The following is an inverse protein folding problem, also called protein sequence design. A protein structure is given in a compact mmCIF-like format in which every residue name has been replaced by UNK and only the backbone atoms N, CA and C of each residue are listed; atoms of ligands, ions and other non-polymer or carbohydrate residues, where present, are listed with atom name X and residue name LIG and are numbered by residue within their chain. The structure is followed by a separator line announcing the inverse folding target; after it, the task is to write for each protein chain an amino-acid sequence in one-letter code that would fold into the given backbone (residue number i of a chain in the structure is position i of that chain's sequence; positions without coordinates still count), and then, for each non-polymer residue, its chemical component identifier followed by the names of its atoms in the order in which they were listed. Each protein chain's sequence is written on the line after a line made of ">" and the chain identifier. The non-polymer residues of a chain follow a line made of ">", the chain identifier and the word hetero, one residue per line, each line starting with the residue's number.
data_IF_407792516883
#
_entry.id   IF_407792516883
#
_cell.length_a   1.000
_cell.length_b   1.000
_cell.length_c   1.000
_cell.angle_alpha   90.00
_cell.angle_beta   90.00
_cell.angle_gamma   90.00
#
_symmetry.space_group_name_H-M   'P 1'
#
loop_
_entity.id
_entity.type
_entity.pdbx_description
1 polymer ?
#
# COMPACT_ATOMS: atom_id res chain seq x y z
N UNK A 1 20.28 23.91 -10.88
CA UNK A 1 19.74 23.84 -12.54
C UNK A 1 19.73 25.05 -13.70
N UNK A 2 19.09 26.08 -12.68
CA UNK A 2 18.34 27.10 -13.46
C UNK A 2 19.95 28.47 -13.37
N UNK A 3 20.73 28.19 -12.45
CA UNK A 3 22.10 29.16 -12.09
C UNK A 3 22.96 28.16 -13.81
N UNK A 4 22.89 26.87 -13.63
CA UNK A 4 23.85 26.48 -14.48
C UNK A 4 23.66 26.59 -16.00
N UNK A 5 22.28 26.77 -16.32
CA UNK A 5 21.89 27.11 -18.01
C UNK A 5 22.37 28.33 -18.12
N UNK A 6 22.20 29.25 -16.98
CA UNK A 6 22.34 30.92 -17.11
C UNK A 6 23.67 31.20 -17.25
N UNK A 7 24.63 30.63 -16.51
CA UNK A 7 25.96 30.43 -16.81
C UNK A 7 26.47 30.24 -18.81
N UNK A 8 25.48 28.60 -19.09
CA UNK A 8 25.70 28.22 -19.93
C UNK A 8 25.74 29.28 -20.90
N UNK A 9 24.57 30.01 -20.67
CA UNK A 9 23.68 30.51 -21.48
C UNK A 9 24.16 32.27 -22.48
N UNK A 10 24.77 32.78 -20.62
CA UNK A 10 25.95 33.82 -20.72
C UNK A 10 26.90 33.55 -21.58
N UNK A 11 27.63 32.37 -21.45
CA UNK A 11 28.77 31.99 -22.16
C UNK A 11 28.32 32.02 -23.82
N UNK A 12 27.00 31.07 -24.38
CA UNK A 12 26.65 31.59 -25.38
C UNK A 12 26.75 32.43 -26.52
N UNK A 13 26.08 33.88 -24.85
CA UNK A 13 25.79 35.20 -25.28
C UNK A 13 26.87 35.96 -25.94
N UNK A 14 28.15 35.48 -24.54
CA UNK A 14 29.15 35.97 -24.86
C UNK A 14 30.21 35.76 -26.34
N UNK A 15 29.95 34.40 -26.33
CA UNK A 15 30.38 33.98 -28.01
C UNK A 15 29.45 34.61 -29.08
N UNK A 16 28.09 34.50 -29.00
CA UNK A 16 27.93 35.53 -30.02
C UNK A 16 27.96 36.94 -30.15
N UNK A 17 28.01 37.62 -29.23
CA UNK A 17 28.56 38.89 -29.33
C UNK A 17 30.02 39.58 -29.99
N UNK A 18 30.77 38.44 -29.46
CA UNK A 18 32.04 38.17 -30.29
C UNK A 18 32.27 38.25 -31.83
N UNK A 19 31.05 37.06 -31.85
CA UNK A 19 30.57 36.97 -33.79
C UNK A 19 30.24 38.17 -34.28
N UNK A 20 29.04 38.84 -33.65
CA UNK A 20 28.64 40.16 -34.19
C UNK A 20 29.39 41.30 -34.43
N UNK A 21 30.40 41.68 -33.37
CA UNK A 21 31.12 42.35 -33.50
C UNK A 21 32.55 42.80 -34.41
N UNK A 22 32.31 41.30 -35.24
CA UNK A 22 33.93 41.29 -36.29
C UNK A 22 32.83 41.23 -37.37
N UNK A 23 31.75 41.21 -37.54
CA UNK A 23 30.65 41.63 -38.78
C UNK A 23 30.15 42.79 -38.71
N UNK A 24 29.97 43.77 -37.69
CA UNK A 24 29.73 45.02 -38.15
C UNK A 24 30.71 46.30 -38.52
N UNK A 25 31.80 45.71 -38.90
CA UNK A 25 33.17 46.11 -39.80
C UNK A 25 33.51 46.60 -41.18
N UNK A 26 32.17 45.78 -41.63
CA UNK A 26 32.36 45.88 -43.11
C UNK A 26 30.55 46.63 -43.69
N UNK A 27 30.47 47.60 -44.17
CA UNK A 27 29.45 48.30 -45.16
C UNK A 27 30.11 49.13 -45.69
N UNK A 28 30.05 48.96 -47.07
CA UNK A 28 30.17 50.20 -48.31
C UNK A 28 29.53 51.53 -47.92
N UNK A 29 30.64 52.30 -48.57
CA UNK A 29 30.08 53.52 -49.59
C UNK A 29 31.20 53.77 -50.57
N UNK A 30 31.14 53.71 -52.00
CA UNK A 30 31.72 53.62 -52.92
C UNK A 30 31.66 55.10 -53.68
N UNK A 31 32.58 56.03 -53.84
CA UNK A 31 32.66 57.07 -54.88
C UNK A 31 31.72 57.32 -55.91
N UNK A 32 31.45 58.85 -56.00
CA UNK A 32 31.92 59.55 -57.39
C UNK A 32 32.66 60.93 -56.99
N UNK A 33 33.06 61.53 -57.50
CA UNK A 33 33.82 61.82 -58.90
C UNK A 33 35.98 62.13 -59.41
N UNK A 34 36.19 61.42 -60.14
CA UNK A 34 37.29 62.27 -60.83
C UNK A 34 38.21 63.52 -61.01
N UNK A 35 39.46 63.13 -59.83
CA UNK A 35 40.70 63.17 -61.29
C UNK A 35 41.88 62.74 -60.64
N UNK A 36 42.86 62.45 -61.16
CA UNK A 36 44.54 62.34 -61.15
C UNK A 36 45.01 62.43 -59.65
N UNK A 37 45.31 61.07 -59.11
CA UNK A 37 47.15 60.98 -58.81
C UNK A 37 47.50 59.76 -58.67
N UNK A 38 48.98 59.32 -58.65
CA UNK A 38 49.66 58.33 -58.64
C UNK A 38 49.39 57.65 -57.42
N UNK A 39 48.98 56.27 -57.48
CA UNK A 39 48.97 55.43 -56.44
C UNK A 39 49.52 53.92 -56.28
N UNK A 40 50.65 53.73 -55.92
CA UNK A 40 51.07 52.04 -55.30
C UNK A 40 50.12 51.27 -55.22
N UNK A 41 50.06 49.99 -56.20
CA UNK A 41 49.27 48.76 -55.55
C UNK A 41 50.32 47.70 -54.96
N UNK A 42 50.50 47.94 -53.60
CA UNK A 42 50.81 47.23 -52.71
C UNK A 42 49.65 46.15 -52.93
N UNK A 43 49.81 44.84 -52.45
CA UNK A 43 48.90 43.58 -52.28
C UNK A 43 47.88 43.85 -50.99
N UNK A 44 46.68 44.12 -50.63
CA UNK A 44 46.22 43.85 -49.79
C UNK A 44 45.68 42.63 -49.43
N UNK A 45 46.82 42.12 -48.12
CA UNK A 45 46.55 41.03 -47.76
C UNK A 45 44.72 40.88 -47.12
N UNK A 46 44.18 40.30 -47.40
CA UNK A 46 42.83 40.07 -46.96
C UNK A 46 42.24 38.55 -46.02
N UNK A 47 43.45 38.61 -45.36
CA UNK A 47 43.38 37.59 -44.37
C UNK A 47 42.75 37.65 -42.56
N UNK A 48 43.23 39.42 -42.07
CA UNK A 48 43.04 39.44 -40.94
C UNK A 48 41.65 39.13 -40.09
N UNK A 49 40.75 39.20 -40.82
CA UNK A 49 39.35 38.56 -40.29
C UNK A 49 38.74 37.43 -39.98
N UNK A 50 38.97 36.78 -40.84
CA UNK A 50 38.95 35.00 -41.02
C UNK A 50 39.88 34.33 -39.98
N UNK A 51 40.71 35.03 -40.20
CA UNK A 51 42.15 33.93 -39.26
C UNK A 51 41.77 34.60 -38.09
N UNK A 52 41.28 35.50 -37.92
CA UNK A 52 40.91 35.98 -36.55
C UNK A 52 39.86 35.18 -35.64
N UNK A 53 38.68 35.08 -36.51
CA UNK A 53 37.36 34.35 -36.54
C UNK A 53 38.14 33.07 -36.13
N UNK A 54 38.27 32.26 -37.18
CA UNK A 54 39.35 30.55 -36.89
C UNK A 54 40.06 30.26 -35.68
N UNK A 55 41.01 31.98 -35.32
CA UNK A 55 41.64 31.52 -33.72
C UNK A 55 40.90 31.84 -32.83
N UNK A 56 39.93 32.57 -32.75
CA UNK A 56 38.68 32.18 -31.37
C UNK A 56 38.03 31.24 -31.48
N UNK A 57 37.79 30.53 -32.42
CA UNK A 57 36.56 29.18 -32.63
C UNK A 57 38.19 28.33 -31.94
N UNK A 58 39.09 28.24 -32.40
CA UNK A 58 40.50 27.16 -32.15
C UNK A 58 40.41 27.67 -30.67
N UNK A 59 40.94 28.29 -30.57
CA UNK A 59 41.03 28.60 -28.82
C UNK A 59 40.26 28.09 -28.22
N UNK A 60 38.45 28.43 -28.52
CA UNK A 60 37.70 27.64 -27.46
C UNK A 60 37.24 26.78 -27.63
N UNK A 61 37.62 25.96 -28.64
CA UNK A 61 37.09 24.81 -29.20
C UNK A 61 37.38 23.22 -28.18
N UNK A 62 38.47 23.58 -27.05
CA UNK A 62 38.83 22.49 -26.66
C UNK A 62 37.39 22.97 -25.13
N UNK A 63 37.37 23.78 -24.80
CA UNK A 63 36.00 24.19 -23.94
C UNK A 63 34.78 24.13 -24.69
N UNK A 64 34.62 24.33 -25.42
CA UNK A 64 33.41 23.71 -26.11
C UNK A 64 32.98 22.25 -26.17
N UNK A 65 34.49 21.16 -26.92
CA UNK A 65 34.55 20.18 -26.68
C UNK A 65 34.17 19.49 -25.03
N UNK A 66 34.47 20.19 -23.93
CA UNK A 66 34.65 19.87 -22.62
C UNK A 66 33.09 20.10 -22.46
N UNK A 67 32.61 21.06 -22.71
CA UNK A 67 31.12 21.26 -22.36
C UNK A 67 29.91 19.97 -22.52
N UNK A 68 29.94 20.02 -24.03
CA UNK A 68 29.69 18.87 -24.42
C UNK A 68 30.01 17.80 -23.90
N UNK A 69 31.20 17.48 -23.58
CA UNK A 69 31.76 15.96 -22.70
C UNK A 69 30.89 15.82 -21.50
N UNK A 70 30.83 17.48 -21.13
CA UNK A 70 29.98 17.21 -19.64
C UNK A 70 28.48 16.84 -19.97
N UNK A 71 27.93 17.84 -21.07
CA UNK A 71 26.17 17.63 -21.33
C UNK A 71 26.01 16.29 -21.65
N UNK A 72 27.05 14.93 -22.57
CA UNK A 72 26.74 13.91 -22.62
C UNK A 72 27.14 13.40 -21.60
N UNK A 73 28.02 13.58 -20.79
CA UNK A 73 28.60 12.41 -19.45
C UNK A 73 27.27 12.53 -18.48
N UNK A 74 26.55 13.86 -18.41
CA UNK A 74 25.96 13.60 -17.37
C UNK A 74 24.16 12.92 -17.29
N UNK A 75 24.19 12.44 -18.27
CA UNK A 75 22.93 11.82 -18.04
C UNK A 75 23.38 10.05 -17.80
N UNK A 76 25.09 9.93 -18.21
CA UNK A 76 25.44 8.44 -18.07
C UNK A 76 25.76 8.53 -16.17
N UNK A 77 26.10 9.72 -15.94
CA UNK A 77 26.62 9.28 -14.70
C UNK A 77 25.54 10.02 -13.69
N UNK A 78 24.44 10.41 -14.00
CA UNK A 78 23.43 10.28 -13.34
C UNK A 78 22.57 8.65 -13.52
N UNK A 79 22.90 8.15 -14.44
CA UNK A 79 21.96 6.69 -14.14
C UNK A 79 23.10 5.68 -14.18
N UNK A 80 24.31 6.13 -13.43
CA UNK A 80 25.10 5.57 -12.52
C UNK A 80 25.08 5.38 -11.33
N UNK A 81 24.97 6.99 -11.03
CA UNK A 81 24.74 6.97 -9.69
C UNK A 81 23.42 6.06 -8.89
N UNK A 82 22.52 6.56 -9.58
CA UNK A 82 20.86 5.38 -9.56
C UNK A 82 20.91 4.40 -9.13
N UNK A 83 21.96 3.46 -10.51
CA UNK A 83 22.42 1.91 -10.75
C UNK A 83 23.01 1.43 -9.24
N UNK A 84 24.18 2.88 -8.81
CA UNK A 84 24.84 2.11 -7.51
C UNK A 84 24.06 2.27 -6.40
N UNK A 85 22.96 3.16 -6.51
CA UNK A 85 21.82 3.66 -5.47
C UNK A 85 21.43 2.34 -5.27
N UNK A 86 20.40 2.12 -6.06
CA UNK A 86 19.36 0.68 -6.15
C UNK A 86 20.09 -0.74 -5.92
N UNK A 87 21.28 -1.03 -6.47
CA UNK A 87 22.27 -1.96 -5.94
C UNK A 87 22.63 -1.89 -4.32
N UNK A 88 22.65 -1.15 -4.30
CA UNK A 88 23.16 -0.69 -2.31
C UNK A 88 22.08 -0.87 -1.42
N UNK A 89 20.79 -0.78 -2.27
CA UNK A 89 19.25 -0.78 -1.38
C UNK A 89 18.89 -2.11 -1.52
N UNK A 90 19.20 -2.74 -3.08
CA UNK A 90 19.03 -4.31 -3.00
C UNK A 90 19.77 -5.63 -1.71
N UNK A 91 21.25 -4.92 -2.13
CA UNK A 91 22.21 -6.17 -1.19
C UNK A 91 21.69 -5.44 0.46
N UNK A 92 21.39 -4.22 0.88
CA UNK A 92 20.76 -3.93 2.13
C UNK A 92 19.81 -4.54 2.86
N UNK A 93 18.33 -5.11 1.89
CA UNK A 93 16.88 -5.58 2.04
C UNK A 93 17.55 -7.31 1.78
N UNK A 94 18.60 -6.95 1.21
CA UNK A 94 18.57 -9.05 1.36
C UNK A 94 19.63 -9.72 2.48
N UNK A 95 20.35 -8.61 3.05
CA UNK A 95 21.47 -8.77 4.59
C UNK A 95 19.96 -8.57 5.53
N UNK A 96 19.06 -7.53 4.83
CA UNK A 96 17.83 -7.45 6.75
C UNK A 96 17.46 -8.67 6.56
N UNK A 97 16.52 -9.04 5.00
CA UNK A 97 15.77 -10.26 4.96
C UNK A 97 16.55 -11.43 5.55
N UNK A 98 17.94 -11.99 5.69
CA UNK A 98 18.20 -12.92 6.13
C UNK A 98 17.72 -12.78 7.62
N UNK A 99 18.49 -11.70 8.18
CA UNK A 99 18.39 -11.90 9.74
C UNK A 99 17.04 -11.55 10.06
N UNK A 100 15.92 -10.98 8.99
CA UNK A 100 14.48 -11.03 9.61
C UNK A 100 14.13 -12.72 9.65
N UNK A 101 14.45 -13.48 8.59
CA UNK A 101 14.33 -14.99 8.50
C UNK A 101 14.68 -15.44 9.48
N UNK A 102 16.08 -15.50 9.53
CA UNK A 102 16.52 -16.18 11.01
C UNK A 102 15.93 -15.89 12.26
N UNK A 103 15.85 -14.20 12.75
CA UNK A 103 14.74 -14.39 13.64
C UNK A 103 13.67 -14.56 13.94
N UNK A 104 12.77 -14.59 12.77
CA UNK A 104 11.28 -15.48 12.20
C UNK A 104 11.22 -16.45 12.88
N UNK A 105 12.18 -17.54 12.47
CA UNK A 105 12.43 -18.93 12.60
C UNK A 105 12.59 -19.25 14.08
N UNK A 106 13.93 -18.29 14.45
CA UNK A 106 13.94 -18.72 16.06
C UNK A 106 12.85 -18.38 16.98
N UNK A 107 11.83 -17.61 16.67
CA UNK A 107 10.42 -17.18 17.16
C UNK A 107 9.37 -18.01 17.25
N UNK A 108 9.50 -18.82 15.84
CA UNK A 108 8.79 -20.22 15.38
C UNK A 108 9.12 -21.24 16.15
N UNK A 109 10.23 -21.24 16.18
CA UNK A 109 10.62 -22.27 17.22
C UNK A 109 10.28 -22.01 18.63
N UNK A 110 10.49 -20.63 19.11
CA UNK A 110 10.16 -20.65 20.34
C UNK A 110 8.61 -20.62 20.56
N UNK A 111 7.79 -20.33 19.98
CA UNK A 111 5.89 -20.61 20.03
C UNK A 111 5.91 -22.03 19.54
N UNK A 112 6.01 -22.84 18.81
CA UNK A 112 5.99 -23.84 18.44
C UNK A 112 5.49 -24.83 19.86
N UNK A 113 6.28 -24.82 21.09
CA UNK A 113 5.66 -26.23 22.05
C UNK A 113 4.29 -25.08 22.63
N UNK A 114 4.72 -24.36 22.54
CA UNK A 114 2.80 -23.40 23.01
C UNK A 114 1.81 -23.93 22.59
N UNK A 115 2.30 -24.22 20.78
CA UNK A 115 0.87 -24.93 20.23
C UNK A 115 0.05 -26.50 20.44
N UNK A 116 0.68 -26.78 21.63
CA UNK A 116 0.86 -28.01 21.75
C UNK A 116 0.03 -28.34 22.88
N UNK A 117 -0.33 -27.65 23.84
CA UNK A 117 -0.90 -27.91 24.92
C UNK A 117 -2.41 -26.46 24.96
N UNK A 118 -3.05 -26.32 24.64
CA UNK A 118 -4.05 -25.84 24.71
C UNK A 118 -4.28 -25.02 26.06
N UNK A 119 -3.66 -24.09 26.27
CA UNK A 119 -4.07 -23.11 27.45
C UNK A 119 -4.97 -21.71 27.55
N UNK A 120 -5.00 -21.49 28.50
CA UNK A 120 -6.06 -20.27 28.40
C UNK A 120 -4.91 -19.03 28.14
N UNK A 121 -4.58 -17.89 27.40
CA UNK A 121 -3.89 -17.09 27.07
C UNK A 121 -4.08 -16.18 28.21
N UNK A 122 -2.86 -15.29 28.64
CA UNK A 122 -2.98 -14.36 30.04
C UNK A 122 -2.88 -13.16 28.89
N UNK A 123 -3.22 -12.19 29.90
CA UNK A 123 -2.82 -10.78 28.97
C UNK A 123 -1.22 -10.45 28.73
N UNK A 124 -0.13 -10.95 29.51
CA UNK A 124 0.70 -11.00 29.78
C UNK A 124 1.43 -11.82 28.66
N UNK A 125 0.78 -12.80 27.84
CA UNK A 125 1.49 -13.59 27.22
C UNK A 125 1.45 -12.49 25.50
N UNK A 126 -0.10 -12.00 25.45
CA UNK A 126 0.01 -11.19 24.31
C UNK A 126 0.68 -10.18 24.54
N UNK A 127 0.97 -9.30 25.94
CA UNK A 127 2.28 -8.18 25.50
C UNK A 127 3.81 -8.87 25.33
N UNK A 128 4.26 -10.23 25.91
CA UNK A 128 5.73 -10.71 25.48
C UNK A 128 5.45 -10.95 23.93
N UNK A 129 4.87 -11.64 23.57
CA UNK A 129 4.70 -11.98 22.02
C UNK A 129 5.05 -10.46 21.23
N UNK A 130 3.70 -9.34 21.37
CA UNK A 130 3.61 -7.89 21.05
C UNK A 130 5.21 -7.28 21.11
N UNK A 131 5.70 -7.58 21.76
CA UNK A 131 7.43 -6.93 22.35
C UNK A 131 8.00 -7.77 21.19
N UNK A 132 8.25 -9.06 20.91
CA UNK A 132 9.16 -9.99 20.54
C UNK A 132 8.80 -9.39 18.56
N UNK A 133 7.63 -9.47 18.51
CA UNK A 133 7.05 -8.45 17.03
C UNK A 133 7.90 -7.70 16.81
N UNK A 134 7.30 -6.65 17.59
CA UNK A 134 7.94 -5.04 17.40
C UNK A 134 9.51 -5.05 17.08
N UNK A 135 9.94 -5.54 17.83
CA UNK A 135 11.56 -6.14 17.79
C UNK A 135 11.72 -6.09 15.91
N UNK A 136 11.32 -7.13 15.16
CA UNK A 136 10.94 -8.20 14.30
C UNK A 136 10.82 -7.48 13.31
N UNK A 137 9.73 -6.52 13.24
CA UNK A 137 9.04 -5.24 12.88
C UNK A 137 9.99 -3.78 12.68
N UNK A 138 10.31 -3.45 13.52
CA UNK A 138 11.91 -2.53 13.29
C UNK A 138 12.70 -2.74 12.63
N UNK A 139 13.11 -4.19 12.63
CA UNK A 139 14.48 -4.62 11.55
C UNK A 139 13.85 -4.63 10.24
N UNK A 140 12.71 -5.28 10.10
CA UNK A 140 11.61 -4.93 9.12
C UNK A 140 11.67 -3.75 8.11
N UNK A 141 12.08 -2.66 8.80
CA UNK A 141 11.57 -1.16 7.95
C UNK A 141 12.65 -0.98 6.81
N UNK A 142 13.51 -1.99 6.89
CA UNK A 142 14.84 -1.82 5.74
C UNK A 142 15.07 -3.10 4.64
N UNK A 143 14.19 -3.93 5.12
CA UNK A 143 13.93 -5.08 4.40
C UNK A 143 12.78 -4.94 3.22
N UNK A 144 12.49 -6.18 2.79
CA UNK A 144 11.64 -6.05 1.65
C UNK A 144 9.99 -5.75 1.74
N UNK A 145 9.58 -5.24 0.81
CA UNK A 145 8.41 -4.53 1.42
C UNK A 145 7.01 -5.40 1.88
N UNK A 146 7.03 -6.76 1.06
CA UNK A 146 6.18 -8.16 1.66
C UNK A 146 6.33 -8.58 3.40
N UNK A 147 7.70 -8.69 3.85
CA UNK A 147 7.72 -8.81 4.87
C UNK A 147 7.44 -8.09 5.85
N UNK A 148 7.96 -6.55 5.62
CA UNK A 148 7.45 -5.63 6.53
C UNK A 148 5.61 -5.35 6.44
N UNK A 149 5.27 -5.54 5.71
CA UNK A 149 4.02 -5.45 5.59
C UNK A 149 3.27 -5.96 6.78
N UNK A 150 3.60 -8.18 6.42
CA UNK A 150 2.97 -8.26 7.21
C UNK A 150 3.23 -8.61 8.55
N UNK A 151 4.44 -8.02 8.93
CA UNK A 151 5.03 -7.48 10.59
C UNK A 151 4.13 -6.45 10.89
N UNK A 152 3.96 -5.91 9.65
CA UNK A 152 2.92 -4.16 9.94
C UNK A 152 1.64 -4.78 10.78
N UNK A 153 0.66 -5.75 9.95
CA UNK A 153 -0.57 -6.44 9.88
C UNK A 153 -0.40 -6.68 11.80
N UNK A 154 0.21 -7.64 11.59
CA UNK A 154 0.74 -8.42 12.86
C UNK A 154 0.90 -8.28 14.13
N UNK A 155 1.68 -6.99 14.40
CA UNK A 155 1.97 -6.08 14.81
C UNK A 155 1.14 -5.25 15.95
N UNK A 156 -0.09 -4.69 14.79
CA UNK A 156 -0.90 -3.74 15.01
C UNK A 156 -2.62 -4.69 15.45
N UNK A 157 -2.33 -6.03 14.60
CA UNK A 157 -3.39 -6.35 15.09
C UNK A 157 -3.27 -7.46 16.25
N UNK A 158 -2.29 -7.39 16.99
CA UNK A 158 -1.42 -7.76 18.25
C UNK A 158 -1.66 -6.34 19.43
N UNK A 159 -1.32 -5.58 19.20
CA UNK A 159 -1.79 -4.07 19.86
C UNK A 159 -3.21 -3.81 19.64
N UNK A 160 -4.39 -4.25 18.89
CA UNK A 160 -5.45 -3.99 19.19
C UNK A 160 -6.26 -4.98 20.01
N UNK A 161 -5.60 -6.54 19.88
CA UNK A 161 -5.71 -7.39 20.76
C UNK A 161 -5.57 -7.43 22.01
N UNK A 162 -4.23 -7.16 22.41
CA UNK A 162 -4.38 -6.38 23.99
C UNK A 162 -5.10 -5.57 24.73
N UNK A 163 -5.38 -4.27 23.62
CA UNK A 163 -5.93 -3.22 24.01
C UNK A 163 -7.87 -3.76 24.32
N UNK A 164 -8.19 -5.07 23.39
CA UNK A 164 -9.76 -4.99 23.52
C UNK A 164 -9.55 -6.51 24.88
N UNK A 165 -8.82 -7.20 25.09
CA UNK A 165 -8.36 -8.68 25.49
C UNK A 165 -8.69 -8.38 27.26
N UNK A 166 -9.77 -8.65 27.42
CA UNK A 166 -10.27 -8.86 28.89
C UNK A 166 -11.00 -10.23 29.49
N UNK A 167 -9.96 -10.29 30.26
CA UNK A 167 -10.03 -11.75 31.04
C UNK A 167 -11.02 -12.16 31.24
N UNK A 168 -12.12 -11.49 31.98
CA UNK A 168 -13.36 -11.25 32.40
C UNK A 168 -14.72 -11.78 31.59
N UNK A 169 -14.32 -11.77 30.27
CA UNK A 169 -15.63 -11.82 29.40
C UNK A 169 -15.25 -13.59 28.94
N UNK A 170 -16.61 -14.13 28.41
CA UNK A 170 -16.82 -15.29 27.96
C UNK A 170 -15.72 -15.67 26.84
N UNK A 171 -14.94 -14.84 26.10
CA UNK A 171 -14.13 -15.03 25.44
C UNK A 171 -12.57 -15.57 25.21
N UNK A 172 -12.44 -16.75 25.81
CA UNK A 172 -11.34 -17.34 26.03
C UNK A 172 -10.28 -17.27 24.84
N UNK A 173 -9.44 -16.79 24.95
CA UNK A 173 -8.14 -17.52 23.32
C UNK A 173 -7.27 -18.32 24.17
N UNK A 174 -7.16 -19.04 23.47
CA UNK A 174 -6.53 -20.53 23.95
C UNK A 174 -4.77 -20.18 23.22
N UNK A 175 -3.96 -20.78 23.83
CA UNK A 175 -2.35 -20.90 23.26
C UNK A 175 -2.29 -21.21 21.87
N UNK A 176 -3.14 -22.63 21.32
CA UNK A 176 -2.82 -23.24 19.98
C UNK A 176 -4.11 -22.00 18.80
N UNK A 177 -4.49 -20.98 19.40
CA UNK A 177 -5.60 -19.98 18.81
C UNK A 177 -4.06 -19.04 18.16
N UNK A 178 -3.47 -18.04 19.20
CA UNK A 178 -2.49 -17.46 19.22
C UNK A 178 -1.09 -17.61 18.78
N UNK A 179 -0.52 -18.26 19.02
CA UNK A 179 0.70 -19.00 18.69
C UNK A 179 0.88 -19.68 17.52
N UNK A 180 -0.41 -20.67 16.82
CA UNK A 180 -1.13 -20.73 15.82
C UNK A 180 -0.94 -19.90 14.31
N UNK A 181 -1.81 -18.59 14.91
CA UNK A 181 -1.69 -17.43 14.18
C UNK A 181 -0.35 -17.13 13.70
N UNK A 182 -0.11 -16.55 15.02
CA UNK A 182 1.75 -15.94 14.99
C UNK A 182 2.61 -16.87 14.10
N UNK A 183 2.47 -18.11 14.38
CA UNK A 183 3.45 -18.95 13.44
C UNK A 183 3.17 -18.99 12.21
N UNK A 184 1.64 -19.16 11.59
CA UNK A 184 1.61 -19.26 10.79
C UNK A 184 1.58 -18.00 9.64
N UNK A 185 1.77 -16.43 10.05
CA UNK A 185 2.56 -15.25 10.06
C UNK A 185 3.96 -15.35 9.62
N UNK A 186 4.12 -15.61 10.49
CA UNK A 186 6.04 -15.90 10.74
C UNK A 186 6.60 -16.73 9.98
N UNK A 187 6.04 -17.76 9.37
CA UNK A 187 6.05 -18.48 8.22
C UNK A 187 5.71 -17.98 6.85
N UNK A 188 4.90 -17.38 6.59
CA UNK A 188 4.48 -16.64 5.27
C UNK A 188 5.37 -15.31 5.37
N UNK A 189 6.31 -14.51 6.62
CA UNK A 189 7.03 -13.50 6.54
C UNK A 189 8.45 -14.75 5.93
N UNK A 190 9.00 -15.26 6.49
CA UNK A 190 10.24 -16.62 6.17
C UNK A 190 9.70 -16.83 4.89
N UNK A 191 8.88 -16.69 3.89
CA UNK A 191 8.45 -17.17 2.88
C UNK A 191 8.91 -15.95 1.83
N UNK A 192 8.36 -14.83 1.86
CA UNK A 192 8.87 -13.54 1.38
C UNK A 192 10.30 -13.12 1.43
N UNK A 193 11.14 -13.58 2.56
CA UNK A 193 12.38 -12.91 2.80
C UNK A 193 13.24 -13.94 2.14
N UNK A 194 12.84 -15.27 1.99
CA UNK A 194 13.34 -16.46 1.19
C UNK A 194 13.71 -15.91 -0.43
N UNK A 195 12.76 -15.23 -0.58
CA UNK A 195 12.14 -14.83 -2.14
C UNK A 195 13.65 -13.69 -2.87
N UNK A 196 13.52 -14.11 -4.19
CA UNK A 196 15.08 -13.19 -4.59
C UNK A 196 14.12 -11.34 -4.83
N UNK A 197 14.79 -10.42 -4.20
CA UNK A 197 14.43 -9.05 -4.11
C UNK A 197 13.84 -8.64 -5.26
N UNK A 198 13.08 -7.74 -6.15
CA UNK A 198 12.40 -7.50 -7.25
C UNK A 198 13.33 -6.68 -7.91
N UNK A 199 14.63 -6.98 -8.75
CA UNK A 199 15.34 -5.61 -9.40
C UNK A 199 14.18 -4.87 -10.24
N UNK A 200 14.59 -3.37 -9.90
CA UNK A 200 13.34 -2.18 -10.36
C UNK A 200 13.31 -2.56 -12.08
N UNK A 201 12.21 -2.86 -12.76
CA UNK A 201 12.50 -2.80 -14.10
C UNK A 201 13.12 -1.63 -14.98
N UNK A 202 13.37 -0.10 -14.45
CA UNK A 202 13.62 1.06 -14.62
C UNK A 202 13.97 1.77 -13.39
N UNK A 203 15.06 2.79 -13.62
CA UNK A 203 15.75 3.65 -12.58
C UNK A 203 14.86 4.90 -12.99
N UNK A 204 13.46 4.63 -13.55
CA UNK A 204 12.72 6.03 -13.22
C UNK A 204 11.58 6.11 -12.23
N UNK A 205 12.02 7.64 -11.98
CA UNK A 205 11.10 8.28 -10.48
C UNK A 205 9.90 8.95 -10.88
N UNK A 206 9.13 8.79 -9.42
CA UNK A 206 7.80 9.59 -9.60
C UNK A 206 7.51 10.11 -8.25
N UNK A 207 7.11 11.20 -8.82
CA UNK A 207 6.56 12.39 -7.68
C UNK A 207 5.46 11.72 -6.85
N UNK A 208 5.28 11.52 -5.97
CA UNK A 208 4.05 11.33 -5.26
C UNK A 208 3.37 12.54 -5.05
N UNK A 209 2.69 13.04 -4.75
CA UNK A 209 2.48 14.41 -3.99
C UNK A 209 1.76 13.94 -2.13
N UNK A 210 2.27 14.15 -1.25
CA UNK A 210 1.97 13.74 -0.17
C UNK A 210 0.42 14.57 0.51
N UNK A 211 -0.18 15.46 -0.19
CA UNK A 211 -1.06 15.94 -0.32
C UNK A 211 -2.41 15.32 -1.08
N UNK A 212 -3.37 14.89 -0.72
CA UNK A 212 -4.67 14.45 -1.21
C UNK A 212 -5.63 15.52 -1.75
N UNK A 213 -5.43 16.57 -1.05
CA UNK A 213 -6.19 17.81 -0.78
C UNK A 213 -5.44 18.73 -2.16
N UNK A 214 -6.46 19.09 -3.26
CA UNK A 214 -5.53 19.84 -4.10
C UNK A 214 -5.77 21.27 -3.50
N UNK A 215 -6.58 21.61 -3.11
CA UNK A 215 -6.71 23.16 -2.53
C UNK A 215 -5.18 23.31 -1.64
N UNK A 216 -4.97 22.82 -1.08
CA UNK A 216 -4.38 22.74 -0.23
C UNK A 216 -2.52 23.09 -0.60
N UNK A 217 -2.79 22.70 -1.97
CA UNK A 217 -0.82 22.42 -2.55
C UNK A 217 -0.34 24.07 -3.14
N UNK A 218 -1.07 24.64 -3.02
CA UNK A 218 -0.76 25.61 -3.65
C UNK A 218 -0.33 26.91 -2.27
N UNK A 219 -0.36 26.17 -1.01
CA UNK A 219 -0.45 26.98 0.71
C UNK A 219 1.16 26.19 1.08
N UNK A 220 1.23 24.83 0.54
CA UNK A 220 2.20 24.23 1.26
C UNK A 220 3.49 23.82 0.62
N UNK A 221 4.70 24.16 0.70
CA UNK A 221 5.84 23.76 0.35
C UNK A 221 6.37 22.28 0.72
N UNK A 222 7.55 21.74 -0.24
CA UNK A 222 7.99 20.34 -0.25
C UNK A 222 6.92 19.01 -0.01
N UNK A 223 5.64 19.32 -0.73
CA UNK A 223 4.77 18.26 -0.79
C UNK A 223 4.84 17.60 -1.57
N UNK A 224 5.93 17.13 -2.67
CA UNK A 224 6.42 16.19 -3.50
C UNK A 224 7.22 15.32 -3.30
N UNK A 225 7.48 14.22 -2.72
CA UNK A 225 8.20 13.32 -2.70
C UNK A 225 8.54 11.84 -3.74
N UNK A 226 9.58 11.90 -3.88
CA UNK A 226 10.46 11.49 -5.09
C UNK A 226 9.70 10.20 -4.75
N UNK A 227 9.41 8.65 -4.68
CA UNK A 227 10.01 7.24 -5.16
C UNK A 227 10.33 6.84 -6.86
N UNK A 228 11.19 5.32 -6.49
CA UNK A 228 11.39 4.93 -7.36
C UNK A 228 9.93 4.01 -7.84
N UNK A 229 9.58 3.93 -9.08
CA UNK A 229 8.25 3.76 -10.04
C UNK A 229 8.05 2.19 -9.78
N UNK A 230 9.52 1.45 -9.91
CA UNK A 230 8.79 -0.07 -9.68
C UNK A 230 9.62 -0.81 -8.25
N UNK A 231 10.17 0.30 -7.50
CA UNK A 231 11.00 -0.02 -6.31
C UNK A 231 10.16 0.21 -5.21
N UNK A 232 9.24 -0.87 -4.63
CA UNK A 232 8.14 -0.52 -3.75
C UNK A 232 9.64 -0.95 -2.39
N UNK A 233 9.43 0.08 -1.15
CA UNK A 233 10.43 0.02 -0.31
C UNK A 233 9.07 0.60 0.95
N UNK A 234 9.41 -0.13 2.21
CA UNK A 234 8.13 -0.41 3.31
C UNK A 234 7.03 -0.75 3.22
N UNK A 235 6.01 -0.39 3.96
CA UNK A 235 4.59 -0.88 4.23
C UNK A 235 4.02 -0.57 2.95
N UNK A 236 3.13 -1.75 2.57
CA UNK A 236 2.17 -1.42 1.71
C UNK A 236 0.80 -1.28 2.65
N UNK A 237 0.35 -0.12 2.76
CA UNK A 237 -0.35 0.28 3.13
C UNK A 237 -2.21 0.27 2.52
N UNK A 238 -2.26 -0.10 1.17
CA UNK A 238 -3.19 -0.47 0.36
C UNK A 238 -4.20 -1.37 0.82
N UNK A 239 -5.27 -1.14 1.81
CA UNK A 239 -6.17 -2.11 1.89
C UNK A 239 -6.61 -2.91 0.78
N UNK A 240 -6.54 -2.62 -0.01
CA UNK A 240 -7.09 -3.68 -1.31
C UNK A 240 -5.63 -4.77 -1.87
N UNK A 241 -5.04 -4.56 -1.25
CA UNK A 241 -3.62 -5.52 -1.68
C UNK A 241 -3.95 -7.01 -1.63
N UNK A 242 -2.82 -7.31 -2.06
CA UNK A 242 -3.02 -9.21 -1.91
C UNK A 242 -2.33 -8.81 -0.97
N UNK A 243 -1.42 -8.71 -0.12
CA UNK A 243 -0.85 -8.46 1.15
C UNK A 243 -2.21 -8.72 2.76
N UNK A 244 -2.86 -7.84 2.17
CA UNK A 244 -3.69 -7.53 3.07
C UNK A 244 -4.99 -8.19 3.04
N UNK A 245 -5.27 -9.18 2.06
CA UNK A 245 -6.12 -10.22 1.57
C UNK A 245 -5.44 -11.53 2.32
N UNK A 246 -4.29 -12.07 2.24
CA UNK A 246 -3.86 -13.14 2.25
C UNK A 246 -3.12 -12.98 4.19
N UNK A 247 -3.07 -12.17 4.29
CA UNK A 247 -2.88 -11.60 5.66
C UNK A 247 -4.74 -11.75 7.17
N UNK A 248 -5.08 -11.84 6.16
CA UNK A 248 -6.82 -11.67 6.80
C UNK A 248 -7.49 -12.98 6.40
N UNK A 249 -6.83 -13.70 5.51
CA UNK A 249 -7.15 -15.51 5.07
C UNK A 249 -6.95 -15.92 6.60
N UNK A 250 -5.50 -15.82 6.88
CA UNK A 250 -5.10 -16.16 8.33
C UNK A 250 -5.90 -15.69 9.72
N UNK A 251 -6.05 -14.25 9.61
CA UNK A 251 -6.72 -14.26 10.55
C UNK A 251 -8.68 -14.64 10.57
N UNK A 252 -8.75 -15.05 9.12
CA UNK A 252 -10.40 -15.72 9.17
C UNK A 252 -10.47 -16.88 9.56
N UNK A 253 -9.54 -17.64 9.64
CA UNK A 253 -9.47 -19.07 9.72
C UNK A 253 -8.93 -18.99 11.77
N UNK A 254 -8.70 -17.90 12.36
CA UNK A 254 -8.55 -17.88 13.69
C UNK A 254 -9.70 -17.83 14.10
N UNK A 255 -10.37 -18.90 15.05
CA UNK A 255 -11.87 -18.80 15.71
C UNK A 255 -11.94 -17.54 16.57
N UNK A 256 -11.15 -16.61 17.15
CA UNK A 256 -11.13 -16.21 18.20
C UNK A 256 -11.25 -14.38 17.30
N UNK A 257 -12.98 -14.15 17.64
CA UNK A 257 -13.34 -12.48 17.84
C UNK A 257 -12.48 -11.59 18.00
N UNK A 258 -11.72 -11.54 18.60
CA UNK A 258 -10.96 -10.38 19.10
C UNK A 258 -9.78 -9.86 18.51
N UNK A 259 -9.08 -11.07 17.88
CA UNK A 259 -8.27 -11.33 16.90
C UNK A 259 -8.92 -10.48 15.41
N UNK A 260 -9.72 -11.25 15.09
CA UNK A 260 -10.77 -10.71 14.14
C UNK A 260 -10.70 -9.29 14.21
N UNK A 261 -11.73 -8.80 14.97
CA UNK A 261 -11.83 -7.29 15.03
C UNK A 261 -10.68 -6.44 15.34
N UNK A 262 -9.30 -6.48 16.00
CA UNK A 262 -8.66 -5.73 15.96
C UNK A 262 -7.72 -5.96 14.38
N UNK A 263 -7.93 -6.58 14.12
CA UNK A 263 -6.86 -6.83 12.38
C UNK A 263 -8.17 -6.08 11.34
N UNK A 264 -9.53 -6.40 11.64
CA UNK A 264 -10.31 -5.34 10.77
C UNK A 264 -10.20 -3.55 11.15
N UNK A 265 -9.79 -3.28 12.27
CA UNK A 265 -9.98 -2.06 12.85
C UNK A 265 -8.52 -1.53 12.25
N UNK A 266 -7.49 -1.83 11.63
CA UNK A 266 -6.67 -1.57 10.77
C UNK A 266 -6.76 -0.69 9.77
N UNK A 267 -7.72 -1.05 9.37
CA UNK A 267 -8.21 -0.20 7.55
C UNK A 267 -9.60 -0.07 7.67
N UNK A 268 -10.78 -0.74 7.96
CA UNK A 268 -11.71 -1.01 8.19
C UNK A 268 -12.47 -0.94 6.83
N UNK A 269 -11.84 -2.22 6.30
CA UNK A 269 -12.15 -2.24 4.71
C UNK A 269 -12.88 -3.70 4.60
N UNK A 270 -13.77 -3.57 4.06
CA UNK A 270 -14.67 -4.89 3.47
C UNK A 270 -13.86 -5.13 2.30
N UNK A 271 -12.93 -5.29 1.78
CA UNK A 271 -12.33 -5.88 0.30
C UNK A 271 -11.41 -6.71 0.80
N UNK A 272 -10.97 -7.02 1.74
CA UNK A 272 -10.28 -8.55 1.95
C UNK A 272 -11.32 -9.40 2.66
N UNK A 273 -12.54 -9.40 2.74
CA UNK A 273 -13.53 -10.37 3.04
C UNK A 273 -14.15 -10.83 2.28
N UNK A 274 -14.55 -9.56 1.60
CA UNK A 274 -15.66 -10.04 -0.02
C UNK A 274 -14.58 -11.00 -1.13
N UNK A 275 -13.18 -10.89 -1.26
CA UNK A 275 -12.38 -11.49 -1.57
C UNK A 275 -12.27 -13.04 -0.87
N UNK A 276 -12.59 -13.06 0.16
CA UNK A 276 -12.82 -14.66 0.75
C UNK A 276 -13.92 -15.26 0.62
N UNK A 277 -15.17 -14.27 0.63
CA UNK A 277 -16.42 -14.43 0.76
C UNK A 277 -16.69 -14.99 -1.05
N UNK A 278 -15.97 -14.85 -2.05
CA UNK A 278 -15.56 -14.89 -3.64
C UNK A 278 -15.17 -15.75 -3.90
N UNK A 279 -14.50 -16.32 -3.32
CA UNK A 279 -13.71 -17.37 -3.49
C UNK A 279 -14.24 -18.59 -2.76
N UNK A 280 -15.13 -18.48 -2.00
CA UNK A 280 -16.11 -20.00 -1.05
C UNK A 280 -17.02 -19.68 -1.76
N UNK A 281 -17.56 -18.70 -3.23
CA UNK A 281 -18.41 -18.80 -3.96
C UNK A 281 -19.91 -18.54 -2.71
N UNK A 282 -19.55 -18.20 -1.44
CA UNK A 282 -20.71 -17.44 -0.82
C UNK A 282 -21.21 -15.92 -0.66
N UNK A 283 -22.15 -15.61 -0.57
CA UNK A 283 -22.86 -14.47 -0.33
C UNK A 283 -22.94 -13.72 1.09
N UNK A 284 -22.84 -12.71 1.95
CA UNK A 284 -22.91 -12.30 3.00
C UNK A 284 -22.60 -10.90 2.77
N UNK A 285 -24.12 -10.21 3.47
CA UNK A 285 -23.77 -8.48 3.44
C UNK A 285 -22.52 -8.41 4.29
N UNK A 286 -21.32 -7.79 3.73
CA UNK A 286 -20.30 -7.24 4.07
C UNK A 286 -20.71 -5.77 5.10
N UNK A 287 -21.25 -5.27 4.62
CA UNK A 287 -21.90 -3.70 5.72
C UNK A 287 -23.28 -4.20 5.77
N UNK A 288 -23.62 -3.65 7.12
CA UNK A 288 -24.90 -3.92 7.60
C UNK A 288 -25.66 -2.80 8.15
N UNK A 289 -26.77 -1.83 7.79
CA UNK A 289 -27.32 -0.80 8.85
C UNK A 289 -28.55 -1.32 9.09
N UNK A 290 -28.51 -1.02 10.53
CA UNK A 290 -29.71 -1.50 11.49
C UNK A 290 -31.10 -0.41 11.39
N UNK A 291 -31.97 -0.01 11.70
CA UNK A 291 -32.57 0.80 11.35
C UNK A 291 -32.67 2.15 12.02
N UNK A 292 -32.37 2.17 13.26
CA UNK A 292 -32.25 3.71 14.25
C UNK A 292 -30.70 4.38 13.86
N UNK A 293 -31.05 5.41 12.98
CA UNK A 293 -29.91 6.35 13.01
C UNK A 293 -29.76 6.63 14.58
N UNK A 294 -28.57 6.90 14.90
CA UNK A 294 -28.70 7.25 16.21
C UNK A 294 -28.68 8.81 16.48
N UNK A 295 -29.16 9.08 17.87
CA UNK A 295 -29.37 10.53 17.48
C UNK A 295 -28.21 11.44 17.85
N UNK A 296 -27.43 11.15 17.31
CA UNK A 296 -25.99 11.90 16.87
C UNK A 296 -25.09 11.90 16.09
N UNK A 297 -25.80 11.62 15.09
CA UNK A 297 -25.05 11.58 13.54
C UNK A 297 -24.24 10.85 13.00
N UNK A 298 -23.76 9.38 13.94
CA UNK A 298 -22.69 8.62 13.53
C UNK A 298 -23.65 7.53 12.55
N UNK A 299 -23.43 7.18 11.70
CA UNK A 299 -23.53 5.51 11.49
C UNK A 299 -23.14 4.46 11.88
N UNK A 300 -25.02 3.79 12.23
CA UNK A 300 -24.60 2.86 13.28
C UNK A 300 -24.10 1.38 12.09
N UNK A 301 -22.72 1.70 11.82
CA UNK A 301 -22.67 0.24 10.73
C UNK A 301 -21.95 -0.96 11.33
N UNK A 302 -22.48 -1.85 10.83
CA UNK A 302 -21.82 -2.93 11.76
C UNK A 302 -21.14 -3.75 10.51
N UNK A 303 -20.16 -4.71 10.53
CA UNK A 303 -19.11 -4.93 9.13
C UNK A 303 -18.87 -6.49 9.49
N UNK A 304 -19.06 -7.31 8.63
CA UNK A 304 -18.39 -8.46 8.84
C UNK A 304 -16.75 -8.82 8.84
N UNK A 305 -16.42 -9.31 9.84
CA UNK A 305 -15.50 -9.14 10.12
C UNK A 305 -14.67 -10.38 9.85
N UNK A 306 -15.40 -11.80 9.39
CA UNK A 306 -14.90 -13.15 9.48
C UNK A 306 -16.38 -14.06 9.39
N UNK A 307 -15.51 -15.06 9.02
CA UNK A 307 -16.73 -16.16 8.68
C UNK A 307 -16.00 -17.28 8.82
N UNK A 308 -16.85 -18.45 9.40
CA UNK A 308 -15.81 -20.20 9.32
C UNK A 308 -17.32 -20.88 8.68
N UNK A 309 -16.61 -21.81 8.01
CA UNK A 309 -17.44 -23.40 7.35
C UNK A 309 -17.41 -24.20 8.58
N UNK A 310 -18.49 -24.76 8.74
CA UNK A 310 -18.88 -26.38 9.65
C UNK A 310 -19.39 -26.76 9.49
N UNK A 311 -19.29 -28.38 9.79
CA UNK A 311 -19.83 -29.25 8.98
C UNK A 311 -20.35 -29.76 10.88
N UNK A 312 -21.89 -29.77 10.78
CA UNK A 312 -22.04 -29.81 11.95
C UNK A 312 -22.80 -31.80 11.57
N UNK A 313 -22.12 -32.70 12.51
CA UNK A 313 -22.90 -34.39 12.51
C UNK A 313 -23.25 -34.40 13.86
N UNK A 314 -24.76 -34.40 13.31
CA UNK A 314 -25.41 -35.09 14.75
C UNK A 314 -25.42 -36.70 14.64
N UNK A 315 -24.82 -36.84 15.54
CA UNK A 315 -24.36 -38.54 16.00
C UNK A 315 -25.66 -38.34 16.80
N UNK A 316 -26.72 -39.11 16.86
CA UNK A 316 -27.72 -39.71 17.54
C UNK A 316 -29.05 -40.33 17.34
N UNK A 317 -29.75 -39.34 16.10
CA UNK A 317 -30.63 -39.87 15.67
C UNK A 317 -31.45 -39.33 14.14
N UNK A 318 -31.09 -40.75 13.71
CA UNK A 318 -31.83 -41.13 12.11
C UNK A 318 -31.03 -40.44 11.23
N UNK A 319 -30.67 -41.02 10.18
CA UNK A 319 -30.21 -40.60 8.92
C UNK A 319 -30.47 -38.57 8.40
N UNK A 320 -30.01 -37.74 9.46
CA UNK A 320 -30.28 -36.58 8.75
C UNK A 320 -29.02 -36.59 7.90
N UNK A 321 -28.90 -35.97 6.95
CA UNK A 321 -27.45 -35.38 6.35
C UNK A 321 -26.87 -34.54 7.22
N UNK A 322 -25.76 -34.35 7.23
CA UNK A 322 -24.62 -33.62 7.65
C UNK A 322 -25.28 -32.38 7.43
N UNK A 323 -25.37 -31.48 8.12
CA UNK A 323 -25.81 -30.11 7.75
C UNK A 323 -24.30 -28.92 7.70
N UNK A 324 -23.96 -28.45 6.69
CA UNK A 324 -23.29 -27.49 6.25
C UNK A 324 -23.54 -26.10 6.83
N UNK A 325 -22.98 -25.84 7.87
CA UNK A 325 -23.36 -24.33 8.64
C UNK A 325 -22.53 -23.27 8.24
N UNK A 326 -22.43 -22.06 7.96
CA UNK A 326 -21.82 -21.08 8.03
C UNK A 326 -22.04 -19.94 9.10
N UNK A 327 -20.98 -19.43 10.28
CA UNK A 327 -21.07 -18.83 11.05
C UNK A 327 -20.37 -17.51 10.66
N UNK A 328 -20.83 -16.22 10.61
CA UNK A 328 -20.60 -14.98 10.16
C UNK A 328 -20.45 -14.13 11.44
N UNK A 329 -19.06 -13.81 11.36
CA UNK A 329 -18.65 -12.68 12.51
C UNK A 329 -18.99 -11.10 12.30
N UNK A 330 -19.55 -10.42 13.08
CA UNK A 330 -19.91 -9.34 12.88
C UNK A 330 -19.67 -8.35 14.20
N UNK A 331 -19.25 -7.44 13.69
CA UNK A 331 -18.87 -5.97 14.45
C UNK A 331 -18.95 -4.68 14.41
N UNK A 332 -19.17 -4.25 15.42
CA UNK A 332 -18.78 -2.73 15.27
C UNK A 332 -17.84 -2.59 15.42
N UNK A 333 -16.51 -1.64 14.80
CA UNK A 333 -15.12 -1.61 14.93
C UNK A 333 -14.93 -0.11 15.13
N UNK A 334 -15.93 0.66 16.06
CA UNK A 334 -15.55 1.94 16.72
C UNK A 334 -15.55 1.23 18.54
N UNK A 335 -14.68 2.18 18.38
CA UNK A 335 -14.62 2.08 20.38
C UNK A 335 -14.94 3.34 20.96
N UNK A 336 -15.70 4.51 20.26
CA UNK A 336 -16.04 5.35 21.02
C UNK A 336 -17.74 5.24 21.34
N UNK A 337 -18.22 4.36 20.27
CA UNK A 337 -19.54 4.02 20.42
C UNK A 337 -20.27 2.61 20.52
N UNK A 338 -20.38 2.18 21.56
CA UNK A 338 -21.08 0.82 21.73
C UNK A 338 -22.56 0.94 21.49
N UNK A 339 -22.99 0.06 21.06
CA UNK A 339 -24.43 -0.13 20.54
C UNK A 339 -25.39 -1.75 19.96
N UNK A 340 -24.15 -2.37 19.87
CA UNK A 340 -24.53 -4.31 19.62
C UNK A 340 -25.16 -4.40 21.01
N UNK A 341 -24.34 -4.52 22.15
CA UNK A 341 -25.16 -5.04 23.22
C UNK A 341 -26.67 -4.88 22.97
N UNK A 342 -27.31 -3.86 22.49
CA UNK A 342 -28.63 -2.72 22.72
C UNK A 342 -29.37 -3.69 21.51
N UNK A 343 -28.88 -4.36 20.77
CA UNK A 343 -29.22 -4.65 19.93
C UNK A 343 -29.97 -6.43 20.06
N UNK A 344 -31.27 -6.52 20.13
CA UNK A 344 -31.11 -7.59 19.92
C UNK A 344 -31.70 -8.53 18.88
N UNK A 345 -31.46 -10.28 18.90
CA UNK A 345 -31.70 -10.74 17.30
C UNK A 345 -33.19 -10.35 16.80
N UNK A 346 -34.28 -10.29 17.13
CA UNK A 346 -35.83 -10.41 16.47
C UNK A 346 -35.21 -8.97 15.92
N UNK A 347 -34.76 -7.83 16.34
CA UNK A 347 -34.37 -6.45 15.30
C UNK A 347 -33.26 -6.60 14.31
N UNK A 348 -32.33 -7.17 14.54
CA UNK A 348 -31.14 -7.91 13.82
C UNK A 348 -32.03 -8.64 12.22
N UNK A 349 -33.36 -9.44 12.61
CA UNK A 349 -33.78 -9.85 11.48
C UNK A 349 -34.76 -9.40 10.85
N UNK A 350 -35.35 -8.24 11.32
CA UNK A 350 -36.48 -7.59 10.61
C UNK A 350 -35.91 -6.34 9.90
N UNK A 351 -34.92 -5.33 10.75
CA UNK A 351 -34.88 -4.00 10.44
C UNK A 351 -33.27 -3.77 9.97
N UNK A 352 -32.49 -4.65 10.13
CA UNK A 352 -30.91 -4.25 9.48
C UNK A 352 -30.78 -4.64 7.65
N UNK A 353 -30.62 -3.66 7.09
CA UNK A 353 -30.34 -4.07 5.68
C UNK A 353 -28.81 -3.97 4.70
N UNK A 354 -29.13 -4.66 4.28
CA UNK A 354 -27.70 -4.83 3.01
C UNK A 354 -27.47 -3.62 2.47
N UNK A 355 -26.07 -3.26 2.74
CA UNK A 355 -25.63 -1.79 2.32
C UNK A 355 -24.98 -1.71 1.46
N UNK A 356 -24.15 -2.92 0.90
CA UNK A 356 -23.21 -3.37 0.15
C UNK A 356 -24.09 -3.36 -1.32
N UNK A 357 -24.39 -4.45 -1.32
CA UNK A 357 -25.46 -4.68 -2.87
C UNK A 357 -27.12 -4.27 -2.41
N UNK A 358 -27.61 -3.06 -2.91
CA UNK A 358 -28.63 -2.67 -2.96
C UNK A 358 -29.63 -3.79 -3.81
N UNK A 359 -31.20 -3.46 -2.72
CA UNK A 359 -31.45 -4.81 -3.51
C UNK A 359 -31.51 -6.20 -3.01
N UNK A 360 -30.55 -6.47 -2.48
CA UNK A 360 -30.22 -7.87 -2.11
C UNK A 360 -31.35 -8.83 -1.75
N UNK A 361 -31.76 -9.75 -2.42
CA UNK A 361 -32.11 -10.60 -1.52
C UNK A 361 -32.51 -11.47 -0.40
N UNK A 362 -30.88 -11.10 0.37
CA UNK A 362 -30.38 -11.71 1.42
C UNK A 362 -30.90 -11.08 2.66
N UNK A 363 -31.87 -12.23 3.63
CA UNK A 363 -32.63 -12.16 4.28
C UNK A 363 -32.23 -12.49 5.76
N UNK A 364 -31.93 -11.66 6.44
CA UNK A 364 -31.38 -12.05 8.16
C UNK A 364 -32.24 -13.24 8.92
N UNK A 365 -33.50 -13.31 8.24
CA UNK A 365 -35.22 -14.04 9.04
C UNK A 365 -34.19 -15.59 8.88
N UNK A 366 -33.28 -15.81 7.92
CA UNK A 366 -32.62 -17.02 7.53
C UNK A 366 -31.75 -17.17 8.35
N UNK A 367 -31.61 -16.68 9.53
CA UNK A 367 -30.07 -16.88 10.69
C UNK A 367 -30.91 -17.90 11.43
N UNK A 368 -29.97 -19.42 11.53
CA UNK A 368 -30.52 -20.35 12.50
C UNK A 368 -30.11 -19.59 14.21
N UNK A 369 -29.29 -18.67 14.17
CA UNK A 369 -28.47 -18.51 16.02
C UNK A 369 -27.88 -17.21 15.34
N UNK A 370 -28.25 -16.56 16.65
CA UNK A 370 -27.32 -15.60 17.03
C UNK A 370 -26.61 -15.88 18.48
N UNK A 371 -25.12 -15.24 18.46
CA UNK A 371 -24.67 -15.82 19.33
C UNK A 371 -23.44 -14.20 19.92
N UNK A 372 -23.28 -14.03 20.91
CA UNK A 372 -22.53 -13.04 21.19
C UNK A 372 -20.95 -13.70 21.61
N UNK A 373 -19.95 -13.37 21.03
CA UNK A 373 -18.96 -13.90 20.96
C UNK A 373 -17.75 -12.58 21.15
N UNK A 374 -17.72 -11.14 21.20
CA UNK A 374 -16.91 -9.96 21.71
C UNK A 374 -17.29 -8.94 22.18
N UNK A 375 -16.80 -8.21 22.39
CA UNK A 375 -16.89 -7.05 22.51
C UNK A 375 -17.29 -5.98 21.77
N UNK A 376 -18.45 -5.91 21.39
CA UNK A 376 -18.99 -4.83 20.11
C UNK A 376 -19.05 -6.07 19.31
N UNK A 377 -19.24 -7.58 19.50
CA UNK A 377 -19.44 -8.43 18.31
C UNK A 377 -19.71 -9.35 18.41
N UNK A 378 -20.89 -10.01 17.41
CA UNK A 378 -21.94 -11.06 17.28
C UNK A 378 -21.51 -12.02 16.22
N UNK A 379 -21.90 -13.48 16.43
CA UNK A 379 -22.02 -14.26 15.05
C UNK A 379 -23.34 -14.37 15.02
N UNK A 380 -23.81 -14.92 13.38
CA UNK A 380 -24.74 -15.02 13.09
C UNK A 380 -24.60 -16.70 12.44
N UNK A 381 -25.58 -17.63 12.59
CA UNK A 381 -25.24 -19.16 11.85
C UNK A 381 -26.37 -19.22 10.55
N UNK A 382 -25.66 -18.99 9.73
CA UNK A 382 -26.71 -19.66 8.35
C UNK A 382 -26.28 -21.17 7.62
N UNK A 383 -27.08 -22.04 6.82
CA UNK A 383 -26.80 -22.63 6.20
C UNK A 383 -26.28 -22.55 5.16
N UNK A 384 -25.05 -23.24 4.45
CA UNK A 384 -23.97 -23.32 3.69
C UNK A 384 -24.87 -22.81 2.28
N UNK A 385 -26.06 -23.68 1.55
CA UNK A 385 -26.95 -23.53 0.82
C UNK A 385 -27.51 -22.42 0.62
N UNK A 386 -27.79 -21.69 1.66
CA UNK A 386 -28.49 -20.37 1.39
C UNK A 386 -27.24 -19.27 1.29
N UNK A 387 -26.26 -19.29 1.55
CA UNK A 387 -25.35 -18.18 1.14
C UNK A 387 -24.86 -18.39 -0.30
N UNK A 388 -24.83 -19.66 -0.55
CA UNK A 388 -23.84 -20.17 -2.33
C UNK A 388 -25.71 -20.01 -3.07
N UNK A 389 -26.43 -19.87 -2.43
CA UNK A 389 -27.85 -19.30 -3.88
C UNK A 389 -28.10 -17.99 -3.73
N UNK A 390 -27.29 -17.27 -2.73
CA UNK A 390 -27.72 -15.71 -2.93
C UNK A 390 -25.97 -15.40 -3.20
N UNK A 391 -25.24 -15.98 -3.37
CA UNK A 391 -24.09 -16.10 -4.41
C UNK A 391 -24.27 -15.73 -6.02
N UNK A 392 -24.98 -16.88 -6.03
CA UNK A 392 -25.46 -17.34 -7.53
C UNK A 392 -26.38 -16.09 -8.30
N UNK A 393 -27.35 -15.60 -7.15
CA UNK A 393 -28.14 -14.62 -7.24
C UNK A 393 -27.42 -12.99 -7.42
N UNK A 394 -26.45 -12.66 -6.90
CA UNK A 394 -25.43 -11.18 -6.46
C UNK A 394 -24.20 -11.60 -7.38
N UNK A 395 -23.93 -12.83 -8.25
CA UNK A 395 -22.04 -12.94 -8.69
C UNK A 395 -21.99 -11.80 -9.27
N UNK A 396 -22.73 -11.22 -10.44
CA UNK A 396 -22.34 -10.09 -11.40
C UNK A 396 -22.11 -8.69 -10.34
N UNK A 397 -23.08 -8.05 -9.60
CA UNK A 397 -23.33 -7.59 -8.72
C UNK A 397 -22.14 -7.22 -8.13
N UNK A 398 -21.72 -8.44 -7.35
CA UNK A 398 -20.43 -8.81 -6.44
C UNK A 398 -18.96 -8.31 -7.33
N UNK A 399 -19.27 -8.99 -8.34
CA UNK A 399 -17.76 -8.89 -9.75
C UNK A 399 -17.93 -6.97 -9.75
N UNK A 400 -19.01 -6.49 -10.24
CA UNK A 400 -19.14 -5.42 -10.34
C UNK A 400 -18.57 -3.96 -9.81
N UNK A 401 -19.35 -4.52 -8.29
CA UNK A 401 -18.22 -3.95 -7.01
C UNK A 401 -17.35 -3.89 -6.65
N UNK A 402 -16.48 -5.16 -6.66
CA UNK A 402 -15.04 -5.56 -6.31
C UNK A 402 -14.28 -4.68 -7.90
N UNK A 403 -14.70 -4.74 -9.09
CA UNK A 403 -13.83 -4.12 -10.16
C UNK A 403 -13.93 -2.46 -9.63
N UNK A 404 -14.98 -2.33 -9.44
CA UNK A 404 -14.81 -0.57 -9.07
C UNK A 404 -14.46 0.20 -8.10
N UNK A 405 -14.00 -0.84 -6.97
CA UNK A 405 -13.60 -0.45 -6.02
C UNK A 405 -11.92 -0.39 -6.04
N UNK A 406 -11.52 -1.07 -7.21
CA UNK A 406 -10.27 -1.07 -7.99
C UNK A 406 -9.95 0.61 -8.40
N UNK A 407 -10.67 0.85 -8.87
CA UNK A 407 -10.86 2.25 -9.95
C UNK A 407 -10.73 3.25 -8.97
N UNK A 408 -11.64 3.40 -7.88
CA UNK A 408 -11.63 4.06 -6.90
C UNK A 408 -10.65 3.85 -5.73
N UNK A 409 -9.61 5.14 -5.56
CA UNK A 409 -9.10 4.63 -4.28
C UNK A 409 -9.86 6.07 -3.46
N UNK A 410 -11.14 5.82 -3.17
CA UNK A 410 -11.87 6.34 -2.03
C UNK A 410 -12.21 5.63 -0.85
N UNK A 411 -12.07 5.76 0.24
CA UNK A 411 -12.55 5.27 1.40
C UNK A 411 -13.38 4.74 1.59
N UNK A 412 -13.76 3.73 2.22
CA UNK A 412 -15.78 3.53 1.92
C UNK A 412 -16.40 5.33 3.14
N UNK A 413 -15.42 5.00 3.69
CA UNK A 413 -15.51 6.73 4.75
C UNK A 413 -15.64 7.94 4.44
N UNK A 414 -15.31 7.98 2.89
CA UNK A 414 -15.40 9.48 2.18
C UNK A 414 -17.17 8.68 1.20
N UNK A 415 -17.29 7.97 1.37
CA UNK A 415 -18.47 7.46 0.08
C UNK A 415 -19.92 7.34 0.69
N UNK A 416 -20.16 7.16 2.06
CA UNK A 416 -21.06 7.57 2.87
C UNK A 416 -21.03 8.51 4.11
#
# INVERSE_FOLDING_TARGET
>A
MKRFYLIIYIKIAIFVVSIKDVNAGVNDSLTTNTNQILLKFEPKEADSNFDKTVKIITENLGSLVALLGLILAYPLLKRKLIENHIISALNKIQETNREIHKQSQKLCDTYLPSTFNDKIIAKEDIESVLRDIKDIYYLSQEGSSDATTLLFYLKNTLQGTQKNYVLETKYIMFSTQLYGLIIKILSDVNFYCSQVVQVPKSTKIEAINLLNYKELRGYVTHSDVYKYKYFNQGVIYDPKSLHHTLFYQSINRSNNSSIKRAAFQIHQNVAPIINLLFVNKIYAPPVLKPPKDPLFGADNLIFLIGFSIKNQFKIGQGHELPKELVELTYSNPRDDFHFIESIDFESIQNDVKDIYIENSQFSLMKANKLSRCGVETFTLEFELQYLKDEYKNNERRIKNKMKNSIKTNVNIRDTY
#
